data_IF_737904911122
#
_entry.id   IF_737904911122
#
_cell.length_a   1.000
_cell.length_b   1.000
_cell.length_c   1.000
_cell.angle_alpha   90.00
_cell.angle_beta   90.00
_cell.angle_gamma   90.00
#
_symmetry.space_group_name_H-M   'P 1'
#
loop_
_entity.id
_entity.type
_entity.pdbx_description
1 polymer ?
#
# COMPACT_ATOMS: atom_id res chain seq x y z
N UNK A 1 -11.83 -17.02 -11.73
CA UNK A 1 -11.08 -16.70 -10.18
C UNK A 1 -10.36 -15.10 -10.77
N UNK A 2 -10.04 -14.54 -9.95
CA UNK A 2 -9.48 -13.10 -10.32
C UNK A 2 -8.46 -13.49 -9.29
N UNK A 3 -7.01 -14.18 -9.53
CA UNK A 3 -5.63 -13.22 -10.06
C UNK A 3 -5.40 -12.02 -9.01
N UNK A 4 -4.61 -12.49 -7.83
CA UNK A 4 -3.99 -10.90 -6.57
C UNK A 4 -2.42 -11.44 -7.66
N UNK A 5 -2.02 -10.12 -8.19
CA UNK A 5 -0.60 -10.97 -9.22
C UNK A 5 0.32 -10.02 -7.66
N UNK A 6 1.04 -11.38 -7.25
CA UNK A 6 2.15 -10.84 -6.33
C UNK A 6 3.19 -11.62 -7.13
N UNK A 7 4.34 -10.50 -6.85
CA UNK A 7 5.62 -10.72 -8.06
C UNK A 7 5.89 -11.59 -6.56
N UNK A 8 6.98 -12.82 -6.57
CA UNK A 8 7.98 -13.32 -5.35
C UNK A 8 8.41 -13.81 -6.30
N UNK A 9 9.71 -13.41 -6.34
CA UNK A 9 11.15 -14.70 -6.29
C UNK A 9 11.01 -15.21 -5.58
N UNK A 10 11.37 -16.51 -5.18
CA UNK A 10 12.30 -17.65 -4.72
C UNK A 10 12.30 -17.70 -2.90
N UNK A 11 11.78 -19.35 -3.04
CA UNK A 11 12.28 -20.24 -2.10
C UNK A 11 12.31 -19.48 -0.54
N UNK A 12 11.82 -20.12 0.08
CA UNK A 12 12.90 -20.58 1.28
C UNK A 12 11.65 -21.61 2.34
N UNK A 13 12.48 -22.58 3.21
CA UNK A 13 11.66 -23.64 3.90
C UNK A 13 11.38 -23.71 4.80
N UNK A 14 10.14 -24.48 5.66
CA UNK A 14 9.77 -24.89 6.37
C UNK A 14 11.41 -25.31 7.76
N UNK A 15 10.71 -25.00 8.84
CA UNK A 15 10.52 -24.97 10.47
C UNK A 15 9.89 -24.76 10.82
N UNK A 16 9.54 -25.50 12.35
CA UNK A 16 8.68 -24.98 13.48
C UNK A 16 9.79 -24.52 14.75
N UNK A 17 9.09 -23.78 15.42
CA UNK A 17 8.79 -24.49 17.07
C UNK A 17 9.16 -22.79 17.95
N UNK A 18 8.26 -23.24 18.64
CA UNK A 18 7.93 -22.35 20.15
C UNK A 18 9.19 -20.91 20.62
N UNK A 19 8.43 -19.91 20.11
CA UNK A 19 8.61 -19.06 20.97
C UNK A 19 7.25 -18.60 22.10
N UNK A 20 7.41 -18.83 23.15
CA UNK A 20 6.66 -17.52 23.62
C UNK A 20 7.15 -16.56 24.10
N UNK A 21 6.37 -15.40 23.84
CA UNK A 21 6.37 -14.05 23.53
C UNK A 21 6.26 -13.59 25.36
N UNK A 22 7.81 -12.48 25.68
CA UNK A 22 6.94 -11.82 27.26
C UNK A 22 6.28 -10.70 26.77
N UNK A 23 5.21 -10.89 27.74
CA UNK A 23 4.57 -9.29 28.39
C UNK A 23 5.58 -8.18 28.78
N UNK A 24 4.92 -7.03 27.89
CA UNK A 24 5.67 -5.68 28.19
C UNK A 24 6.78 -5.15 28.34
N UNK A 25 6.96 -4.24 27.99
CA UNK A 25 7.96 -3.15 27.44
C UNK A 25 7.23 -1.86 26.44
N UNK A 26 6.89 -0.96 27.12
CA UNK A 26 7.13 0.02 26.92
C UNK A 26 7.53 0.99 25.42
N UNK A 27 7.31 1.73 24.73
CA UNK A 27 7.63 2.55 23.72
C UNK A 27 8.20 3.74 24.27
N UNK A 28 9.08 3.84 24.00
CA UNK A 28 10.16 5.16 24.36
C UNK A 28 9.31 6.65 23.63
N UNK A 29 9.74 7.61 24.69
CA UNK A 29 9.53 8.96 24.52
C UNK A 29 10.19 9.91 23.26
N UNK A 30 9.77 10.92 22.22
CA UNK A 30 9.78 11.52 21.62
C UNK A 30 11.38 11.86 21.50
N UNK A 31 12.51 12.08 20.62
CA UNK A 31 13.36 13.26 20.74
C UNK A 31 13.71 13.78 19.13
N UNK A 32 13.66 14.75 18.97
CA UNK A 32 13.34 16.21 18.17
C UNK A 32 14.69 15.94 17.10
N UNK A 33 15.40 15.68 15.79
CA UNK A 33 16.11 16.39 14.73
C UNK A 33 16.05 15.11 13.69
N UNK A 34 15.61 15.84 12.55
CA UNK A 34 16.04 15.04 11.22
C UNK A 34 14.30 13.95 10.53
N UNK A 35 13.30 14.41 10.14
CA UNK A 35 11.88 13.93 10.41
C UNK A 35 12.14 12.53 8.88
N UNK A 36 11.84 11.51 9.76
CA UNK A 36 10.20 10.90 9.12
C UNK A 36 9.44 10.19 10.55
N UNK A 37 8.89 11.48 10.84
CA UNK A 37 8.21 10.94 12.50
C UNK A 37 7.06 10.10 11.76
N UNK A 38 6.83 9.12 11.36
CA UNK A 38 5.02 8.35 11.19
C UNK A 38 4.61 8.75 12.45
N UNK A 39 3.99 9.79 12.50
CA UNK A 39 3.45 9.92 13.98
C UNK A 39 2.69 8.43 14.60
N UNK A 40 2.09 7.84 15.38
CA UNK A 40 0.93 7.04 15.93
C UNK A 40 -0.57 7.54 15.22
N UNK A 41 -0.58 8.52 14.88
CA UNK A 41 -1.72 9.46 14.47
C UNK A 41 -2.69 8.98 12.97
N UNK A 42 -1.72 8.44 11.95
CA UNK A 42 -2.51 7.70 10.34
C UNK A 42 -2.95 6.07 10.21
N UNK A 43 -2.28 5.44 11.30
CA UNK A 43 -2.69 4.38 11.53
C UNK A 43 -4.24 4.01 11.67
N UNK A 44 -4.45 3.07 11.08
CA UNK A 44 -6.04 2.51 11.17
C UNK A 44 -5.82 1.64 11.39
N UNK A 45 -6.81 0.65 12.21
CA UNK A 45 -6.92 -0.92 12.04
C UNK A 45 -7.64 -1.59 11.18
N UNK A 46 -7.32 -2.45 10.51
CA UNK A 46 -8.39 -3.31 9.75
C UNK A 46 -7.74 -5.07 9.78
N UNK A 47 -8.39 -5.77 8.80
CA UNK A 47 -8.78 -7.30 9.09
C UNK A 47 -8.22 -7.36 7.77
N UNK A 48 -6.69 -8.05 7.64
CA UNK A 48 -6.43 -8.89 6.43
C UNK A 48 -5.84 -10.34 6.23
N UNK A 49 -6.56 -10.86 5.21
CA UNK A 49 -6.04 -12.59 4.98
C UNK A 49 -5.07 -12.74 5.56
N UNK A 50 -4.52 -14.09 6.63
CA UNK A 50 -3.46 -14.28 7.67
C UNK A 50 -2.28 -14.52 6.88
N UNK A 51 -2.43 -15.51 5.63
CA UNK A 51 -1.74 -15.56 4.76
C UNK A 51 -0.71 -14.25 4.23
N UNK A 52 -1.34 -12.92 4.17
CA UNK A 52 -0.98 -12.15 3.72
C UNK A 52 -0.42 -11.08 4.76
N UNK A 53 -1.08 -11.46 6.10
CA UNK A 53 -0.68 -10.93 7.37
C UNK A 53 0.72 -10.72 7.40
N UNK A 54 1.66 -9.67 7.00
CA UNK A 54 3.06 -9.39 7.33
C UNK A 54 3.65 -7.95 7.53
N UNK A 55 4.27 -7.64 8.15
CA UNK A 55 4.71 -5.97 8.10
C UNK A 55 5.29 -5.51 6.95
N UNK A 56 5.05 -4.47 6.81
CA UNK A 56 5.81 -3.79 5.71
C UNK A 56 5.18 -4.21 4.00
N UNK A 57 3.96 -5.14 4.23
CA UNK A 57 3.34 -5.89 2.81
C UNK A 57 2.06 -4.62 2.71
N UNK A 58 2.00 -4.13 1.14
CA UNK A 58 1.47 -3.35 0.69
C UNK A 58 0.05 -3.73 -0.55
N UNK A 59 -0.73 -3.28 -0.37
CA UNK A 59 -2.24 -3.69 -0.92
C UNK A 59 -2.83 -3.12 -1.13
N UNK A 60 -3.63 -3.06 -2.24
CA UNK A 60 -4.90 -2.05 -2.91
C UNK A 60 -5.88 -3.16 -2.43
N UNK A 61 -6.69 -2.08 -1.03
CA UNK A 61 -8.19 -2.02 -0.98
C UNK A 61 -8.97 -2.27 -1.65
N UNK A 62 -9.72 -3.59 -2.17
CA UNK A 62 -10.72 -3.62 -3.20
C UNK A 62 -12.33 -3.33 -2.72
N UNK A 63 -12.44 -3.41 -1.55
CA UNK A 63 -13.74 -2.83 -1.08
C UNK A 63 -14.88 -4.13 -0.30
N UNK A 64 -15.78 -3.91 -0.85
CA UNK A 64 -16.89 -5.17 -0.27
C UNK A 64 -17.04 -5.82 -1.54
N UNK A 65 -17.37 -7.61 -1.01
CA UNK A 65 -17.53 -8.54 -1.88
C UNK A 65 -18.99 -9.07 -1.43
N UNK A 66 -20.02 -9.83 -2.38
CA UNK A 66 -20.92 -10.01 -1.79
C UNK A 66 -21.23 -11.00 -0.56
N UNK A 67 -20.23 -11.84 -0.83
CA UNK A 67 -19.96 -12.67 0.78
C UNK A 67 -19.76 -12.19 1.90
N UNK A 68 -19.35 -10.79 1.76
CA UNK A 68 -19.18 -9.80 2.95
C UNK A 68 -20.92 -9.53 3.84
N UNK A 69 -21.26 -9.31 2.93
CA UNK A 69 -22.91 -9.10 3.42
C UNK A 69 -23.37 -9.65 4.10
N UNK A 70 -22.76 -10.99 5.04
CA UNK A 70 -23.30 -11.97 6.31
C UNK A 70 -22.38 -11.87 7.25
N UNK A 71 -21.19 -11.09 6.72
CA UNK A 71 -20.34 -11.06 7.29
C UNK A 71 -19.84 -9.98 9.13
N UNK A 72 -20.17 -10.60 10.17
CA UNK A 72 -20.15 -10.11 11.50
C UNK A 72 -18.77 -8.58 11.72
N UNK A 73 -18.07 -9.05 10.95
CA UNK A 73 -16.76 -8.17 11.03
C UNK A 73 -16.34 -7.20 10.04
N UNK A 74 -18.03 -6.98 8.87
CA UNK A 74 -17.63 -6.34 7.88
C UNK A 74 -17.49 -4.96 8.21
N UNK A 75 -17.63 -4.26 9.53
CA UNK A 75 -17.26 -2.91 9.49
C UNK A 75 -16.08 -2.70 10.08
N UNK A 76 -15.15 -3.67 10.53
CA UNK A 76 -13.94 -3.42 10.93
C UNK A 76 -12.53 -3.68 9.68
N UNK A 77 -13.68 -4.81 8.58
CA UNK A 77 -12.54 -5.12 7.50
C UNK A 77 -13.02 -3.71 6.05
N UNK A 78 -13.73 -3.54 6.06
CA UNK A 78 -14.14 -2.56 5.16
C UNK A 78 -14.19 -0.99 5.67
N UNK A 79 -13.66 -0.71 6.13
CA UNK A 79 -13.44 0.76 7.20
C UNK A 79 -12.17 1.15 6.44
N UNK A 80 -11.54 0.87 4.80
CA UNK A 80 -10.93 1.43 4.12
C UNK A 80 -11.29 2.45 3.03
N UNK A 81 -10.63 2.88 2.48
CA UNK A 81 -11.49 3.78 1.03
C UNK A 81 -11.05 2.46 0.09
N UNK A 82 -11.90 2.34 -0.76
CA UNK A 82 -11.74 1.46 -1.99
C UNK A 82 -10.76 2.10 -2.81
N UNK A 83 -9.89 1.28 -3.91
CA UNK A 83 -9.30 1.45 -5.04
C UNK A 83 -7.49 2.35 -3.81
N UNK A 84 -7.41 2.05 -2.83
CA UNK A 84 -6.39 3.38 -2.26
C UNK A 84 -5.55 1.88 -1.85
N UNK A 85 -4.31 2.91 -1.81
CA UNK A 85 -3.08 1.63 -1.47
C UNK A 85 -2.67 2.13 0.27
N UNK A 86 -2.61 1.13 0.97
CA UNK A 86 -1.97 0.70 2.62
C UNK A 86 -0.92 0.01 2.63
N UNK A 87 -0.45 0.06 3.77
CA UNK A 87 0.51 -0.60 4.15
C UNK A 87 0.40 -1.20 5.56
N UNK A 88 1.15 -2.47 6.22
CA UNK A 88 0.72 -3.04 6.87
C UNK A 88 1.69 -2.57 8.01
N UNK A 89 1.65 -1.58 9.16
CA UNK A 89 2.57 -1.29 9.85
C UNK A 89 2.66 -2.39 10.91
N UNK A 90 2.04 -2.96 11.78
CA UNK A 90 2.32 -3.88 12.55
C UNK A 90 0.95 -4.90 12.39
N UNK A 91 1.44 -6.23 13.08
CA UNK A 91 0.23 -7.19 13.63
C UNK A 91 -0.10 -6.88 14.84
N UNK A 92 -1.58 -6.42 15.26
CA UNK A 92 -2.24 -6.58 16.25
C UNK A 92 -2.20 -7.81 16.94
N UNK A 93 -2.68 -8.59 16.75
CA UNK A 93 -2.93 -9.92 17.18
C UNK A 93 -2.85 -10.86 16.38
N UNK A 94 -2.58 -12.38 16.67
CA UNK A 94 -2.54 -13.52 15.95
C UNK A 94 -3.91 -14.31 15.97
N UNK A 95 -5.02 -14.09 16.74
CA UNK A 95 -6.40 -14.14 16.97
C UNK A 95 -6.57 -14.53 15.22
N UNK A 96 -6.97 -15.24 14.55
CA UNK A 96 -7.28 -15.83 13.78
C UNK A 96 -8.69 -15.75 13.92
N UNK A 97 -9.82 -14.39 12.98
CA UNK A 97 -11.18 -14.37 12.56
C UNK A 97 -11.27 -15.66 11.48
N UNK A 98 -12.99 -16.21 11.29
CA UNK A 98 -13.16 -16.86 10.13
C UNK A 98 -13.79 -15.81 9.37
N UNK A 99 -13.29 -15.54 7.92
CA UNK A 99 -13.45 -14.93 6.82
C UNK A 99 -14.38 -16.29 5.59
N UNK A 100 -15.70 -15.76 4.74
CA UNK A 100 -15.83 -16.30 3.67
C UNK A 100 -15.01 -16.49 2.71
N UNK A 101 -14.07 -15.00 2.60
CA UNK A 101 -13.26 -15.07 1.38
C UNK A 101 -11.79 -15.49 1.44
N UNK A 102 -11.33 -16.00 2.61
CA UNK A 102 -9.40 -15.91 3.09
C UNK A 102 -10.02 -17.52 3.73
N UNK A 103 -9.61 -18.80 3.13
CA UNK A 103 -9.72 -19.76 3.81
C UNK A 103 -9.27 -20.44 4.98
N UNK A 104 -8.03 -19.47 4.96
CA UNK A 104 -6.92 -19.41 6.46
C UNK A 104 -7.80 -18.13 7.68
N UNK A 105 -8.66 -17.58 7.81
CA UNK A 105 -8.87 -16.63 7.87
C UNK A 105 -8.45 -15.64 7.82
N UNK A 106 -8.88 -14.33 8.57
CA UNK A 106 -8.49 -13.08 8.71
C UNK A 106 -7.74 -12.42 10.48
N UNK A 107 -6.79 -11.53 9.94
CA UNK A 107 -5.65 -11.22 11.42
C UNK A 107 -6.35 -9.72 11.87
N UNK A 108 -5.81 -8.93 12.99
CA UNK A 108 -6.00 -7.56 12.86
C UNK A 108 -4.58 -6.84 12.81
N UNK A 109 -4.58 -6.12 12.14
CA UNK A 109 -3.45 -5.02 11.73
C UNK A 109 -3.51 -3.77 12.04
N UNK A 110 -2.41 -3.10 12.00
CA UNK A 110 -2.41 -1.64 11.54
C UNK A 110 -1.80 -1.43 10.28
N UNK A 111 -2.59 -0.74 9.61
CA UNK A 111 -2.35 -0.16 8.45
C UNK A 111 -2.07 1.06 8.30
N UNK A 112 -0.93 1.74 7.60
CA UNK A 112 -0.78 2.80 7.40
C UNK A 112 -1.19 3.43 5.53
N UNK A 113 -1.81 5.07 5.22
CA UNK A 113 -1.84 5.11 3.69
C UNK A 113 -0.37 4.36 3.24
N UNK A 114 -0.15 4.46 2.46
CA UNK A 114 1.43 4.21 1.37
C UNK A 114 1.46 4.63 0.40
N UNK A 115 2.48 5.91 0.23
CA UNK A 115 2.85 6.46 -0.79
C UNK A 115 3.25 5.68 -2.37
N UNK A 116 2.64 5.76 -3.45
CA UNK A 116 2.82 5.06 -4.69
C UNK A 116 3.50 6.02 -5.58
N UNK A 117 4.37 4.73 -5.96
CA UNK A 117 5.69 5.06 -7.07
C UNK A 117 4.74 5.45 -8.68
N UNK A 118 4.97 6.53 -8.83
CA UNK A 118 4.15 6.57 -10.56
C UNK A 118 5.10 7.88 -10.92
N UNK A 119 4.84 7.77 -12.44
CA UNK A 119 6.08 8.83 -13.47
C UNK A 119 4.57 9.38 -13.37
N UNK A 120 5.36 10.73 -13.26
CA UNK A 120 4.58 12.64 -13.87
C UNK A 120 5.77 13.29 -14.80
N UNK A 121 5.35 14.00 -14.95
CA UNK A 121 6.06 15.27 -15.56
C UNK A 121 6.78 15.78 -14.95
N UNK A 122 7.60 16.16 -15.82
CA UNK A 122 9.54 16.77 -15.06
C UNK A 122 9.02 17.81 -14.41
N UNK A 123 7.99 18.54 -15.26
CA UNK A 123 7.42 20.25 -14.48
C UNK A 123 6.83 20.00 -13.64
N UNK A 124 6.23 18.87 -13.66
CA UNK A 124 5.26 18.73 -12.20
C UNK A 124 6.01 18.16 -10.61
N UNK A 125 7.38 17.35 -11.00
CA UNK A 125 8.27 16.84 -10.45
C UNK A 125 9.06 17.75 -9.16
N UNK A 126 7.81 18.37 -8.43
CA UNK A 126 8.55 19.25 -7.18
C UNK A 126 8.74 18.38 -5.75
N UNK A 127 9.57 18.11 -5.44
CA UNK A 127 9.27 17.81 -4.16
C UNK A 127 8.67 18.68 -3.21
N UNK A 128 7.53 17.92 -1.90
CA UNK A 128 7.01 19.03 -1.40
C UNK A 128 5.62 19.32 -2.00
N UNK A 129 5.41 19.50 -3.29
CA UNK A 129 4.49 19.94 -4.42
C UNK A 129 3.05 19.07 -4.16
N UNK A 130 2.04 19.87 -4.26
CA UNK A 130 0.67 19.20 -3.82
C UNK A 130 0.08 19.24 -5.52
N UNK A 131 -0.13 18.55 -6.30
CA UNK A 131 -0.57 18.07 -7.51
C UNK A 131 -1.69 17.42 -7.33
N UNK A 132 -2.52 17.83 -8.77
CA UNK A 132 -3.68 17.15 -9.02
C UNK A 132 -3.29 15.77 -9.67
N UNK A 133 -3.60 14.25 -9.43
CA UNK A 133 -3.17 13.42 -10.16
C UNK A 133 -4.05 12.92 -11.29
N UNK A 134 -3.19 13.21 -12.12
CA UNK A 134 -3.57 12.74 -13.99
C UNK A 134 -3.02 11.93 -14.62
N UNK A 135 -3.98 10.61 -14.84
CA UNK A 135 -3.09 9.65 -15.69
C UNK A 135 -2.16 9.81 -16.70
N UNK A 136 -0.76 9.82 -16.82
CA UNK A 136 0.01 9.59 -18.47
C UNK A 136 -1.25 9.27 -19.30
N UNK A 137 -1.38 10.41 -20.47
CA UNK A 137 -1.92 10.42 -21.58
C UNK A 137 -1.11 9.53 -22.88
N UNK A 138 -0.54 8.36 -22.59
CA UNK A 138 0.18 7.42 -23.57
C UNK A 138 -0.82 6.48 -24.43
N UNK A 139 -0.95 6.65 -25.43
CA UNK A 139 -1.36 5.50 -26.17
C UNK A 139 -0.91 4.48 -26.27
N UNK A 140 0.71 3.49 -26.07
CA UNK A 140 1.00 2.59 -25.92
C UNK A 140 0.89 1.83 -24.37
N UNK A 141 -0.07 1.33 -24.69
CA UNK A 141 -0.40 0.29 -23.55
C UNK A 141 0.70 -0.96 -23.85
N UNK A 142 1.32 -0.91 -24.50
CA UNK A 142 2.43 -2.17 -24.37
C UNK A 142 4.01 -1.90 -23.82
N UNK A 143 3.93 -0.59 -23.58
CA UNK A 143 4.73 -0.31 -22.69
C UNK A 143 5.29 -0.61 -21.34
N UNK A 144 6.18 -1.10 -21.36
CA UNK A 144 7.34 -1.70 -19.95
C UNK A 144 6.75 -1.01 -18.85
N UNK A 145 7.11 0.29 -19.39
CA UNK A 145 6.73 1.45 -17.79
C UNK A 145 4.74 1.60 -17.71
N UNK A 146 4.05 1.29 -18.63
CA UNK A 146 2.27 1.55 -18.70
C UNK A 146 2.27 1.25 -16.78
N UNK A 147 3.01 0.46 -16.45
CA UNK A 147 1.80 0.04 -15.17
C UNK A 147 2.29 1.29 -13.89
N UNK A 148 3.38 2.09 -14.15
CA UNK A 148 4.09 2.72 -13.18
C UNK A 148 3.54 3.74 -13.80
N UNK A 149 3.61 4.32 -14.87
CA UNK A 149 2.25 5.70 -15.56
C UNK A 149 1.11 5.81 -14.93
N UNK A 150 0.62 4.51 -14.51
CA UNK A 150 -1.00 4.12 -14.39
C UNK A 150 -0.82 2.72 -12.91
N UNK A 151 -0.38 3.51 -12.09
CA UNK A 151 -0.36 3.03 -10.46
C UNK A 151 -1.74 2.60 -10.40
N UNK A 152 -2.04 1.44 -9.89
CA UNK A 152 -2.94 0.98 -8.65
C UNK A 152 -3.18 1.65 -7.39
N UNK A 153 -4.48 2.16 -6.84
CA UNK A 153 -3.83 3.21 -6.08
C UNK A 153 -4.38 4.62 -6.05
N UNK A 154 -4.38 4.91 -7.39
CA UNK A 154 -5.18 6.77 -7.22
C UNK A 154 -5.53 6.45 -8.72
N UNK A 155 -6.55 7.29 -8.44
CA UNK A 155 -8.03 8.06 -9.35
C UNK A 155 -7.48 9.42 -9.66
N UNK A 156 -7.41 9.44 -10.85
CA UNK A 156 -7.79 11.07 -11.66
C UNK A 156 -8.83 12.22 -10.99
N UNK A 157 -7.88 13.19 -10.47
CA UNK A 157 -8.43 14.40 -9.62
C UNK A 157 -7.97 13.83 -8.32
N UNK A 158 -7.15 13.27 -8.19
CA UNK A 158 -6.88 12.89 -6.21
C UNK A 158 -5.55 13.89 -6.22
N UNK A 159 -5.59 14.90 -5.10
CA UNK A 159 -4.91 15.46 -4.66
C UNK A 159 -3.82 15.35 -4.11
N UNK A 160 -2.41 14.57 -4.56
CA UNK A 160 -1.64 14.27 -4.19
C UNK A 160 -0.59 14.95 -3.78
N UNK A 161 0.34 14.94 -2.38
CA UNK A 161 1.83 15.40 -2.15
C UNK A 161 2.61 14.75 -2.67
N UNK A 162 3.87 15.14 -3.85
CA UNK A 162 5.33 14.69 -4.03
C UNK A 162 6.13 14.63 -2.78
N UNK A 163 6.42 13.42 -2.29
CA UNK A 163 7.34 13.03 -1.06
C UNK A 163 8.29 12.95 -0.98
N UNK A 164 8.73 12.44 -2.23
CA UNK A 164 10.34 12.19 -2.70
C UNK A 164 10.02 12.05 -4.77
N UNK A 165 11.11 12.82 -5.26
CA UNK A 165 11.82 12.62 -6.48
C UNK A 165 12.95 11.50 -6.69
N UNK A 166 12.46 10.58 -6.82
CA UNK A 166 13.37 9.22 -7.39
C UNK A 166 14.51 9.56 -8.71
N UNK A 167 14.20 9.58 -9.40
CA UNK A 167 15.16 9.89 -10.96
C UNK A 167 14.35 10.33 -12.22
N UNK A 168 14.92 10.60 -13.03
CA UNK A 168 14.54 10.77 -14.14
C UNK A 168 14.38 9.95 -15.56
N UNK A 169 13.54 9.34 -15.66
CA UNK A 169 13.66 8.30 -17.14
C UNK A 169 12.94 9.11 -18.18
N UNK A 170 13.68 10.35 -18.45
CA UNK A 170 13.97 10.64 -19.77
C UNK A 170 14.32 9.81 -20.77
N UNK A 171 15.03 8.82 -21.00
CA UNK A 171 15.16 7.53 -21.42
C UNK A 171 14.64 6.47 -21.76
N UNK A 172 13.58 6.32 -20.85
CA UNK A 172 13.05 4.87 -21.29
C UNK A 172 11.36 5.17 -21.37
N UNK A 173 10.68 6.59 -22.11
CA UNK A 173 9.30 6.38 -22.32
C UNK A 173 9.43 7.09 -23.97
N UNK A 174 9.06 5.74 -24.70
CA UNK A 174 8.79 5.48 -26.19
C UNK A 174 8.02 6.63 -26.63
N UNK A 175 7.13 7.36 -25.55
CA UNK A 175 5.89 8.42 -25.81
C UNK A 175 6.83 9.63 -25.79
N UNK A 176 8.00 9.85 -25.76
CA UNK A 176 9.41 10.74 -25.64
C UNK A 176 8.88 12.10 -24.93
N UNK A 177 8.23 12.07 -23.48
CA UNK A 177 7.70 12.74 -22.62
C UNK A 177 8.74 12.70 -21.68
N UNK A 178 9.08 13.95 -21.03
CA UNK A 178 10.21 14.31 -20.34
C UNK A 178 9.51 13.31 -18.82
N UNK A 179 9.87 12.75 -18.50
CA UNK A 179 9.12 12.01 -16.81
C UNK A 179 9.98 11.77 -15.89
N UNK A 180 9.57 12.07 -14.83
CA UNK A 180 10.30 11.36 -13.48
C UNK A 180 9.36 10.99 -12.67
N UNK A 181 10.33 9.75 -11.77
CA UNK A 181 9.70 8.73 -10.96
C UNK A 181 9.64 9.61 -10.27
N UNK A 182 8.21 9.68 -9.14
CA UNK A 182 8.46 10.23 -8.17
C UNK A 182 7.29 9.15 -7.36
N UNK A 183 7.31 9.58 -5.66
CA UNK A 183 6.03 8.80 -4.87
C UNK A 183 5.13 10.00 -4.49
N UNK A 184 4.03 9.38 -5.03
CA UNK A 184 3.16 9.80 -4.01
C UNK A 184 2.16 9.97 -2.78
N UNK A 185 2.13 10.44 -2.02
CA UNK A 185 1.28 10.35 -0.69
C UNK A 185 -0.44 10.91 -1.15
N UNK A 186 -1.12 10.37 -0.94
CA UNK A 186 -2.74 11.06 -0.93
C UNK A 186 -3.47 11.09 0.17
#
# INVERSE_FOLDING_TARGET
MPYFRSRFNTKFKMFGNNFRYPENSKIPEKNLNGRTIMTESDTKITLIGSRLAREGLEFIFKGEMPECKKCRLKNTCLNLEPGRRYRVVRIRSKDIHECFLHDSGVLAVDVSRAPITTNVESRKAVEGAKIMYEPAKCGKKECGEYEICHPEGLLKGDKCKIVEVLESLDSKCEASNSLKKVKLAW
#
